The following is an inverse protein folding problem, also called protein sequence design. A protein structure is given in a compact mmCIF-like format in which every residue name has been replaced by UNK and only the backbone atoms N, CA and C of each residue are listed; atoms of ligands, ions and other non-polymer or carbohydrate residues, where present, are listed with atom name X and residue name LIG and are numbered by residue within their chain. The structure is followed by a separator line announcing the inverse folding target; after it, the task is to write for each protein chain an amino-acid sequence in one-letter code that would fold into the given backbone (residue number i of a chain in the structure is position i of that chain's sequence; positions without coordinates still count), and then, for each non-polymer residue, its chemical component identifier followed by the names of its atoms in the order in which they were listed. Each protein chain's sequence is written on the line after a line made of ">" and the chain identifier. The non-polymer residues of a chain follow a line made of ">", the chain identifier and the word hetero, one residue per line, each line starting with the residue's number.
data_IF_919314412272
#
_entry.id   IF_919314412272
#
_cell.length_a   1.000
_cell.length_b   1.000
_cell.length_c   1.000
_cell.angle_alpha   90.00
_cell.angle_beta   90.00
_cell.angle_gamma   90.00
#
_symmetry.space_group_name_H-M   'P 1'
#
loop_
_entity.id
_entity.type
_entity.pdbx_description
1 polymer ?
#
# COMPACT_ATOMS: atom_id res chain seq x y z
N UNK A 1 21.77 21.35 7.49
CA UNK A 1 21.61 20.68 8.74
C UNK A 1 21.60 19.46 7.53
N UNK A 2 22.64 18.68 8.52
CA UNK A 2 22.53 17.13 8.31
C UNK A 2 21.93 15.68 8.58
N UNK A 3 21.27 15.70 8.06
CA UNK A 3 20.37 14.32 8.68
C UNK A 3 21.33 13.02 8.84
N UNK A 4 21.22 12.57 10.48
CA UNK A 4 21.96 11.95 10.93
C UNK A 4 21.38 10.47 11.24
N UNK A 5 20.64 10.19 11.26
CA UNK A 5 19.35 8.68 11.51
C UNK A 5 18.40 8.50 10.23
N UNK A 6 18.16 9.61 9.46
CA UNK A 6 17.21 9.54 8.27
C UNK A 6 18.62 9.28 6.65
N UNK A 7 19.18 8.56 6.80
CA UNK A 7 20.55 8.97 5.93
C UNK A 7 19.85 8.74 4.18
N UNK A 8 19.48 8.11 4.20
CA UNK A 8 18.40 7.87 3.00
C UNK A 8 17.90 8.42 2.29
N UNK A 9 17.59 9.21 1.25
CA UNK A 9 16.14 9.59 0.82
C UNK A 9 15.31 8.78 0.09
N UNK A 10 14.19 7.94 0.75
CA UNK A 10 13.13 7.25 0.14
C UNK A 10 12.07 7.84 -0.75
N UNK A 11 11.69 7.22 -1.51
CA UNK A 11 9.76 7.57 -1.90
C UNK A 11 9.40 7.64 -0.39
N UNK A 12 8.63 8.67 -0.38
CA UNK A 12 7.43 9.01 0.60
C UNK A 12 6.33 9.29 0.13
N UNK A 13 5.96 9.31 -1.01
CA UNK A 13 4.29 8.84 -2.23
C UNK A 13 3.21 8.93 -1.64
N UNK A 14 3.12 7.33 -0.87
CA UNK A 14 2.55 6.87 -0.05
C UNK A 14 1.80 7.62 0.98
N UNK A 15 2.94 8.15 1.45
CA UNK A 15 2.82 8.69 2.97
C UNK A 15 2.02 10.40 2.64
N UNK A 16 1.34 10.78 1.04
CA UNK A 16 1.67 12.37 0.78
C UNK A 16 0.07 12.30 1.41
N UNK A 17 -0.37 13.86 1.65
CA UNK A 17 -1.86 14.18 2.24
C UNK A 17 -2.40 13.99 1.03
N UNK A 18 -3.64 13.58 1.00
CA UNK A 18 -4.98 13.07 0.34
C UNK A 18 -4.80 12.04 -0.63
N UNK A 19 -3.76 10.98 -0.58
CA UNK A 19 -3.79 9.67 -0.63
C UNK A 19 -4.05 8.85 0.28
N UNK A 20 -3.72 8.02 0.50
CA UNK A 20 -3.93 7.59 1.70
C UNK A 20 -4.24 7.86 3.45
N UNK A 21 -3.59 9.25 3.70
CA UNK A 21 -3.52 9.93 4.83
C UNK A 21 -4.38 11.09 4.38
N UNK A 22 -5.63 11.73 4.95
CA UNK A 22 -6.59 12.63 4.55
C UNK A 22 -5.42 13.71 5.08
N UNK A 23 -6.44 14.60 3.97
CA UNK A 23 -5.69 16.10 4.45
C UNK A 23 -6.95 17.06 3.11
N UNK A 24 -6.98 18.17 3.43
CA UNK A 24 -7.92 19.26 2.61
C UNK A 24 -7.45 20.68 2.34
N UNK A 25 -7.84 21.57 1.73
CA UNK A 25 -7.34 22.43 0.87
C UNK A 25 -6.61 23.51 1.87
N UNK A 26 -5.40 23.79 2.01
CA UNK A 26 -5.07 24.79 3.25
C UNK A 26 -4.26 23.99 4.65
N UNK A 27 -4.13 22.64 4.45
CA UNK A 27 -3.31 21.62 5.19
C UNK A 27 -1.88 21.53 4.69
N UNK A 28 -0.89 22.50 5.46
CA UNK A 28 0.70 21.89 5.23
C UNK A 28 0.88 20.91 5.76
N UNK A 29 1.92 20.47 4.53
CA UNK A 29 2.56 18.55 4.81
C UNK A 29 3.89 19.31 5.11
N UNK A 30 4.34 18.58 6.28
CA UNK A 30 5.74 18.39 7.38
C UNK A 30 6.18 17.42 6.40
N UNK A 31 7.51 17.58 6.32
CA UNK A 31 7.88 16.66 4.95
C UNK A 31 8.31 15.34 5.98
N UNK A 32 8.02 14.36 5.47
CA UNK A 32 8.24 12.99 6.26
C UNK A 32 9.47 12.49 6.99
N UNK A 33 10.43 12.48 5.86
CA UNK A 33 11.96 12.16 6.22
C UNK A 33 12.09 13.21 7.52
N UNK A 34 11.78 14.62 7.62
CA UNK A 34 12.11 15.38 8.82
C UNK A 34 11.49 15.16 9.89
N UNK A 35 9.85 15.25 9.80
CA UNK A 35 9.31 14.43 10.99
C UNK A 35 10.31 13.14 11.77
N UNK A 36 10.94 12.57 10.81
CA UNK A 36 11.51 11.19 11.26
C UNK A 36 12.81 11.32 12.05
N UNK A 37 13.89 12.04 11.30
CA UNK A 37 14.77 12.96 11.69
C UNK A 37 14.58 13.48 12.93
N UNK A 38 13.53 14.81 13.48
CA UNK A 38 13.37 14.70 14.78
C UNK A 38 12.73 14.44 15.65
N UNK A 39 12.10 13.13 15.30
CA UNK A 39 11.88 12.01 16.15
C UNK A 39 12.87 11.07 16.71
N UNK A 40 13.90 10.88 15.97
CA UNK A 40 15.14 9.82 16.14
C UNK A 40 16.02 10.62 17.14
N UNK A 41 16.36 12.35 17.29
CA UNK A 41 16.92 13.16 17.72
C UNK A 41 16.29 13.16 19.35
N UNK A 42 15.32 13.15 19.28
CA UNK A 42 14.31 13.26 20.81
C UNK A 42 14.22 11.76 21.32
N UNK A 43 14.39 10.88 20.85
CA UNK A 43 14.47 9.55 21.36
C UNK A 43 15.74 9.30 21.95
N UNK A 44 17.04 9.87 21.05
CA UNK A 44 18.28 9.65 21.30
C UNK A 44 18.24 10.32 22.75
N UNK A 45 17.84 11.62 22.90
CA UNK A 45 17.99 12.24 23.71
C UNK A 45 17.02 11.50 25.25
N UNK A 46 16.35 11.17 24.59
CA UNK A 46 15.81 10.48 26.14
C UNK A 46 16.24 9.23 26.82
N UNK A 47 16.71 8.22 25.57
CA UNK A 47 17.72 7.19 25.86
C UNK A 47 19.02 7.84 26.25
N UNK A 48 19.39 8.95 26.63
CA UNK A 48 20.68 9.29 27.50
C UNK A 48 20.15 9.95 29.03
N UNK A 49 19.36 10.37 29.12
CA UNK A 49 18.79 10.47 29.88
C UNK A 49 17.78 9.21 30.89
N UNK A 50 18.02 7.85 30.29
CA UNK A 50 17.79 6.23 30.77
C UNK A 50 16.54 6.54 30.90
N UNK A 51 15.29 7.36 29.84
CA UNK A 51 14.54 6.81 29.59
C UNK A 51 13.53 5.94 28.78
N UNK A 52 13.20 4.53 29.59
CA UNK A 52 12.90 3.84 28.56
C UNK A 52 11.49 3.97 27.83
N UNK A 53 11.93 3.04 26.62
CA UNK A 53 10.23 3.15 25.41
C UNK A 53 9.53 2.05 25.73
N UNK A 54 8.45 2.23 25.59
CA UNK A 54 7.75 2.85 24.49
C UNK A 54 7.48 4.51 25.18
N UNK A 55 7.07 5.37 24.28
CA UNK A 55 7.21 6.92 24.82
C UNK A 55 5.41 7.14 24.25
N UNK A 56 4.91 8.65 25.45
CA UNK A 56 3.97 8.65 25.22
C UNK A 56 4.47 10.13 24.24
N UNK A 57 3.55 10.61 23.05
CA UNK A 57 3.98 11.50 22.53
C UNK A 57 2.33 12.78 22.37
N UNK A 58 2.74 13.90 22.64
CA UNK A 58 1.87 15.19 22.52
C UNK A 58 1.86 16.22 21.62
N UNK A 59 1.02 16.39 20.57
CA UNK A 59 0.95 17.44 19.61
C UNK A 59 -0.30 18.31 19.96
N UNK A 60 0.05 19.56 20.60
CA UNK A 60 -0.68 20.55 20.85
C UNK A 60 -1.77 20.99 20.00
N UNK A 61 -0.77 21.06 18.51
CA UNK A 61 -1.84 21.99 17.28
C UNK A 61 -1.57 21.30 16.17
N UNK A 62 -2.59 19.72 16.29
CA UNK A 62 -2.20 18.67 15.35
C UNK A 62 -2.46 18.90 14.52
N UNK A 63 -2.98 19.92 13.69
CA UNK A 63 -3.98 20.10 12.52
C UNK A 63 -4.75 19.09 12.34
N UNK A 64 -3.97 18.29 11.19
CA UNK A 64 -5.05 17.13 10.57
C UNK A 64 -4.05 15.63 11.31
N UNK A 65 -3.40 15.95 12.14
CA UNK A 65 -2.34 15.07 12.97
C UNK A 65 -1.38 14.45 11.78
N UNK A 66 -1.06 15.18 10.99
CA UNK A 66 -0.84 14.47 9.78
C UNK A 66 1.07 13.82 10.47
N UNK A 67 1.69 14.73 11.06
CA UNK A 67 3.00 14.11 11.71
C UNK A 67 2.49 13.21 12.74
N UNK A 68 2.28 13.11 13.18
CA UNK A 68 1.97 12.22 14.36
C UNK A 68 1.47 10.98 13.90
N UNK A 69 0.48 10.91 12.96
CA UNK A 69 0.04 9.91 11.87
C UNK A 69 1.01 8.91 11.28
N UNK A 70 2.25 9.46 10.97
CA UNK A 70 3.18 9.17 10.06
C UNK A 70 4.02 8.58 11.20
N UNK A 71 4.29 9.33 12.28
CA UNK A 71 5.36 8.94 13.59
C UNK A 71 4.64 7.71 14.06
N UNK A 72 3.39 7.34 13.92
CA UNK A 72 2.50 6.01 14.71
C UNK A 72 2.86 4.68 13.55
N UNK A 73 2.73 5.31 12.30
CA UNK A 73 3.00 4.26 11.46
C UNK A 73 4.77 3.73 10.81
N UNK A 74 6.11 4.71 11.52
CA UNK A 74 6.93 4.09 10.79
C UNK A 74 7.42 3.61 12.54
N UNK A 75 6.98 3.88 13.89
CA UNK A 75 7.62 3.48 14.74
C UNK A 75 6.49 3.19 15.87
N UNK A 76 5.87 2.24 15.29
CA UNK A 76 4.63 1.45 16.13
C UNK A 76 4.91 0.99 17.69
N UNK A 77 6.32 0.55 17.52
CA UNK A 77 7.13 -0.11 18.55
C UNK A 77 7.89 0.85 19.57
N UNK A 78 7.66 2.01 19.50
CA UNK A 78 8.45 3.19 20.17
C UNK A 78 7.38 4.09 20.94
N UNK A 79 6.10 3.89 20.68
CA UNK A 79 4.69 4.97 20.46
C UNK A 79 4.17 4.26 21.70
N UNK A 80 3.34 4.85 22.96
CA UNK A 80 2.86 3.67 23.80
C UNK A 80 1.12 4.44 23.10
N UNK A 81 1.45 5.81 23.61
CA UNK A 81 -0.40 6.58 23.46
C UNK A 81 -0.16 7.98 22.40
N UNK A 82 -0.64 8.22 21.50
CA UNK A 82 -0.49 9.57 21.16
C UNK A 82 -1.86 10.48 21.61
N UNK A 83 -1.63 11.67 21.95
CA UNK A 83 -2.44 12.18 22.49
C UNK A 83 -2.24 13.91 21.60
N UNK A 84 -3.41 14.51 20.67
CA UNK A 84 -2.98 15.29 20.29
C UNK A 84 -4.33 16.15 20.50
N UNK A 85 -4.11 17.47 20.20
CA UNK A 85 -5.39 19.17 20.51
C UNK A 85 -4.95 19.74 19.53
N UNK A 86 -5.99 20.07 19.01
CA UNK A 86 -6.12 21.64 18.14
C UNK A 86 -7.50 22.41 18.38
N UNK A 87 -7.24 24.05 18.27
CA UNK A 87 -8.27 24.73 18.47
C UNK A 87 -9.15 24.69 17.51
N UNK A 88 -9.12 23.95 16.40
CA UNK A 88 -10.12 24.11 15.11
C UNK A 88 -10.43 22.51 15.19
N UNK A 89 -11.74 22.79 15.34
CA UNK A 89 -12.62 21.19 15.30
C UNK A 89 -13.08 20.33 14.06
N UNK A 90 -12.36 21.18 13.09
CA UNK A 90 -12.84 20.85 11.44
C UNK A 90 -11.35 20.19 11.37
N UNK A 91 -10.13 20.32 11.45
CA UNK A 91 -9.05 19.81 11.82
C UNK A 91 -8.84 18.58 12.65
N UNK A 92 -9.50 18.61 14.30
CA UNK A 92 -9.85 17.61 14.81
C UNK A 92 -10.94 16.15 14.37
N UNK A 93 -11.50 16.73 13.67
CA UNK A 93 -12.61 15.57 12.53
C UNK A 93 -11.36 15.02 11.78
N UNK A 94 -10.54 15.62 10.93
CA UNK A 94 -9.88 14.95 9.87
C UNK A 94 -8.42 14.11 10.50
N UNK A 95 -8.03 14.49 12.29
CA UNK A 95 -6.83 13.90 12.77
C UNK A 95 -7.38 12.86 13.57
N UNK A 96 -8.93 12.59 13.77
CA UNK A 96 -9.57 11.29 14.04
C UNK A 96 -9.00 10.37 12.97
N UNK A 97 -9.52 10.91 11.78
CA UNK A 97 -9.69 9.85 10.86
C UNK A 97 -8.05 9.24 10.27
N UNK A 98 -7.22 10.21 10.46
CA UNK A 98 -5.96 9.84 10.04
C UNK A 98 -4.97 9.35 11.55
N UNK A 99 -5.61 9.32 13.02
CA UNK A 99 -5.14 8.69 13.58
C UNK A 99 -5.72 7.18 13.67
N UNK A 100 -7.05 7.00 13.11
CA UNK A 100 -7.46 5.44 12.92
C UNK A 100 -7.30 4.64 11.94
N UNK A 101 -5.98 5.50 11.23
CA UNK A 101 -5.03 4.65 9.82
C UNK A 101 -4.31 3.74 10.41
N UNK A 102 -4.18 4.07 12.11
CA UNK A 102 -2.73 3.29 12.90
C UNK A 102 -3.52 2.42 13.60
N UNK A 103 -5.08 1.86 13.13
CA UNK A 103 -5.63 0.52 13.11
C UNK A 103 -5.74 -0.34 12.25
N UNK A 104 -6.41 -1.49 12.23
CA UNK A 104 -6.43 -1.83 10.84
C UNK A 104 -7.94 -1.89 10.71
N UNK A 105 -8.63 -2.08 11.26
CA UNK A 105 -9.92 -1.05 11.15
C UNK A 105 -10.26 -0.02 10.19
N UNK A 106 -9.34 0.61 10.91
CA UNK A 106 -9.08 2.02 10.30
C UNK A 106 -8.90 2.33 8.84
N UNK A 107 -7.41 1.62 8.59
CA UNK A 107 -7.43 0.99 7.16
C UNK A 107 -8.07 0.38 6.19
N UNK A 108 -9.09 -0.51 6.99
CA UNK A 108 -9.78 -1.10 5.76
C UNK A 108 -10.65 0.19 6.01
N UNK A 109 -11.59 0.66 6.42
CA UNK A 109 -12.30 1.49 6.47
C UNK A 109 -11.85 2.67 5.11
N UNK A 110 -10.72 3.41 5.52
CA UNK A 110 -9.65 4.04 4.23
C UNK A 110 -10.06 3.40 2.90
N UNK A 111 -9.55 1.74 2.50
CA UNK A 111 -9.24 1.50 1.47
C UNK A 111 -10.88 0.99 0.86
N UNK A 112 -11.95 1.00 1.66
CA UNK A 112 -13.55 1.28 0.86
C UNK A 112 -13.78 2.48 0.49
N UNK A 113 -13.36 3.39 0.93
CA UNK A 113 -13.40 5.06 1.18
C UNK A 113 -12.52 5.02 -0.47
N UNK A 114 -11.43 4.66 -0.25
CA UNK A 114 -10.73 5.26 -1.86
C UNK A 114 -11.77 4.00 -3.35
N UNK A 115 -11.70 2.81 -2.75
CA UNK A 115 -12.46 1.91 -3.73
C UNK A 115 -13.78 2.87 -4.57
N UNK A 116 -14.42 3.16 -3.13
CA UNK A 116 -15.64 3.98 -3.64
C UNK A 116 -15.14 5.55 -4.70
N UNK A 117 -14.52 6.13 -3.57
CA UNK A 117 -13.91 7.42 -4.81
C UNK A 117 -13.44 7.68 -6.08
N UNK A 118 -12.55 5.85 -6.59
CA UNK A 118 -12.19 5.60 -7.43
C UNK A 118 -13.74 5.10 -8.18
N UNK A 119 -14.45 4.83 -7.99
CA UNK A 119 -15.67 4.55 -8.95
C UNK A 119 -16.76 5.59 -8.98
N UNK A 120 -16.66 6.60 -8.23
CA UNK A 120 -17.38 7.71 -8.27
C UNK A 120 -17.06 8.98 -8.92
N UNK A 121 -16.00 9.44 -8.89
CA UNK A 121 -14.96 10.74 -9.68
C UNK A 121 -14.46 10.00 -10.65
N UNK A 122 -14.86 8.57 -11.15
CA UNK A 122 -14.02 8.99 -12.84
C UNK A 122 -12.96 9.29 -13.42
N UNK A 123 -12.20 9.31 -13.00
CA UNK A 123 -10.57 10.07 -13.78
C UNK A 123 -10.29 9.03 -15.39
N UNK A 124 -10.41 10.27 -16.13
CA UNK A 124 -10.01 10.24 -17.82
C UNK A 124 -9.11 8.73 -17.79
N UNK A 125 -8.04 8.82 -16.46
CA UNK A 125 -7.33 7.42 -16.98
C UNK A 125 -7.73 6.12 -16.77
N UNK A 126 -9.25 5.71 -16.68
CA UNK A 126 -9.68 4.48 -16.64
C UNK A 126 -10.04 4.15 -17.90
N UNK A 127 -10.22 5.12 -19.14
CA UNK A 127 -9.76 5.26 -20.64
C UNK A 127 -8.74 4.95 -21.27
N UNK A 128 -7.48 4.65 -20.60
CA UNK A 128 -6.00 4.23 -21.15
C UNK A 128 -5.83 3.12 -20.34
N UNK A 129 -6.50 2.21 -19.71
CA UNK A 129 -6.50 0.92 -18.96
C UNK A 129 -5.78 -0.22 -20.21
N UNK A 130 -5.23 -0.23 -21.57
CA UNK A 130 -4.79 -1.27 -21.61
C UNK A 130 -3.30 -0.89 -22.02
N UNK A 131 -2.37 -0.54 -20.85
CA UNK A 131 -0.93 -0.07 -20.81
C UNK A 131 0.05 -1.20 -20.03
N UNK A 132 -0.82 -2.62 -19.66
CA UNK A 132 0.29 -3.27 -18.45
C UNK A 132 0.82 -4.15 -20.41
N UNK A 133 2.32 -3.49 -20.15
CA UNK A 133 3.13 -4.71 -20.81
C UNK A 133 3.20 -6.11 -20.50
N UNK A 134 3.66 -6.21 -19.17
CA UNK A 134 4.17 -7.10 -18.17
C UNK A 134 3.28 -7.63 -16.85
N UNK A 135 3.14 -8.87 -16.68
CA UNK A 135 2.69 -8.91 -15.61
C UNK A 135 3.08 -10.50 -15.10
N UNK A 136 3.80 -9.63 -14.22
CA UNK A 136 4.89 -10.95 -13.47
C UNK A 136 4.00 -11.49 -12.20
N UNK A 137 3.75 -12.63 -11.80
CA UNK A 137 2.42 -13.72 -10.87
C UNK A 137 3.51 -14.41 -10.32
N UNK A 138 3.28 -14.67 -9.23
CA UNK A 138 3.95 -16.12 -7.79
C UNK A 138 2.63 -16.51 -7.71
N UNK A 139 1.98 -17.72 -8.86
CA UNK A 139 -0.07 -17.68 -8.46
C UNK A 139 0.72 -18.63 -6.95
N UNK A 140 -0.20 -18.42 -6.23
CA UNK A 140 0.02 -19.06 -4.84
C UNK A 140 -0.38 -21.02 -4.73
N UNK A 141 0.73 -21.75 -4.08
CA UNK A 141 0.11 -23.21 -4.26
C UNK A 141 -1.25 -23.21 -3.63
N UNK A 142 -1.71 -24.10 -4.41
CA UNK A 142 -2.88 -24.74 -3.32
C UNK A 142 -3.35 -25.07 -1.78
N UNK A 143 -4.62 -23.96 -2.05
CA UNK A 143 -4.72 -24.18 -0.28
C UNK A 143 -3.88 -23.03 0.06
N UNK A 144 -4.58 -21.42 0.04
CA UNK A 144 -4.75 -20.40 0.84
C UNK A 144 -5.64 -19.80 0.46
N UNK A 145 -6.61 -19.73 1.00
CA UNK A 145 -8.13 -19.25 1.29
C UNK A 145 -9.10 -18.78 0.32
N UNK A 146 -10.33 -18.74 0.71
CA UNK A 146 -11.63 -19.08 0.37
C UNK A 146 -11.47 -18.05 -0.55
N UNK A 147 -10.80 -18.04 -1.80
CA UNK A 147 -11.69 -17.36 -2.94
C UNK A 147 -12.23 -17.74 -3.72
N UNK A 148 -13.58 -17.60 -3.08
CA UNK A 148 -14.89 -17.64 -3.40
C UNK A 148 -15.42 -19.24 -4.10
N UNK A 149 -16.34 -19.67 -3.56
CA UNK A 149 -16.68 -21.27 -3.77
C UNK A 149 -17.65 -21.29 -5.26
N UNK A 150 -16.40 -21.23 -6.31
CA UNK A 150 -17.04 -22.04 -7.85
C UNK A 150 -16.10 -22.86 -8.02
N UNK A 151 -16.86 -24.14 -7.87
CA UNK A 151 -16.23 -25.51 -7.82
C UNK A 151 -16.10 -25.74 -8.94
N UNK A 152 -16.27 -24.85 -10.04
CA UNK A 152 -15.91 -25.06 -11.39
C UNK A 152 -15.10 -24.28 -12.06
N UNK A 153 -14.39 -23.31 -11.50
CA UNK A 153 -13.43 -22.75 -12.24
C UNK A 153 -12.05 -22.69 -11.50
N UNK A 154 -10.92 -23.24 -12.58
CA UNK A 154 -9.83 -22.54 -11.96
C UNK A 154 -9.41 -21.30 -11.78
N UNK A 155 -8.49 -21.23 -10.18
CA UNK A 155 -8.35 -20.05 -9.65
C UNK A 155 -7.57 -18.86 -10.44
N UNK A 156 -6.92 -20.16 -11.43
CA UNK A 156 -5.84 -19.09 -12.41
C UNK A 156 -6.23 -18.89 -13.68
N UNK A 157 -7.51 -19.68 -14.02
CA UNK A 157 -8.00 -18.98 -15.07
C UNK A 157 -9.13 -17.99 -14.91
N UNK A 158 -9.59 -17.54 -13.72
CA UNK A 158 -10.24 -16.94 -13.26
C UNK A 158 -9.30 -15.60 -12.74
N UNK A 159 -7.93 -15.71 -12.80
CA UNK A 159 -6.99 -14.28 -12.78
C UNK A 159 -6.68 -13.88 -14.55
N UNK A 160 -6.24 -14.87 -14.84
CA UNK A 160 -6.32 -14.75 -16.20
C UNK A 160 -7.39 -13.99 -17.01
N UNK A 161 -8.64 -14.49 -16.55
CA UNK A 161 -9.92 -13.59 -16.99
C UNK A 161 -9.95 -12.23 -16.59
N UNK A 162 -9.38 -11.92 -15.68
CA UNK A 162 -9.72 -11.06 -15.02
C UNK A 162 -8.87 -9.64 -15.34
N UNK A 163 -7.04 -10.42 -15.64
CA UNK A 163 -6.24 -9.48 -15.75
C UNK A 163 -6.50 -9.20 -17.66
N UNK A 164 -7.01 -10.29 -18.47
CA UNK A 164 -6.94 -9.98 -20.08
C UNK A 164 -7.44 -8.45 -20.27
N UNK A 165 -8.23 -7.70 -19.82
CA UNK A 165 -8.79 -6.44 -20.15
C UNK A 165 -8.20 -5.01 -19.64
N UNK A 166 -7.20 -5.79 -19.15
CA UNK A 166 -6.33 -4.44 -18.56
C UNK A 166 -4.49 -4.28 -19.46
N UNK A 167 -4.56 -5.59 -20.16
CA UNK A 167 -3.61 -5.77 -20.98
C UNK A 167 -2.97 -4.63 -22.10
N UNK A 168 -1.94 -4.51 -22.38
CA UNK A 168 -1.67 -3.83 -23.40
C UNK A 168 -1.62 -5.05 -24.82
N UNK A 169 -1.84 -4.40 -26.29
CA UNK A 169 -2.06 -5.24 -27.60
C UNK A 169 -0.11 -5.80 -27.32
N UNK A 170 0.06 -7.06 -27.40
CA UNK A 170 1.30 -8.15 -27.30
C UNK A 170 2.08 -7.46 -26.07
N UNK A 171 1.35 -7.35 -25.09
CA UNK A 171 2.09 -7.77 -23.63
C UNK A 171 2.26 -9.08 -23.28
N UNK A 172 3.14 -9.69 -22.20
CA UNK A 172 3.73 -10.66 -21.79
C UNK A 172 2.80 -10.74 -20.11
N UNK A 173 2.80 -11.82 -20.27
CA UNK A 173 2.43 -12.91 -18.41
C UNK A 173 3.37 -13.73 -18.29
N UNK A 174 4.20 -13.86 -17.23
CA UNK A 174 4.89 -14.74 -16.74
C UNK A 174 4.08 -15.27 -15.46
N UNK A 175 3.97 -16.40 -14.83
CA UNK A 175 3.28 -16.92 -14.16
C UNK A 175 4.48 -18.07 -13.69
N UNK A 176 4.36 -17.99 -12.59
CA UNK A 176 5.24 -18.84 -11.74
C UNK A 176 4.05 -20.39 -11.25
N UNK A 177 4.35 -21.01 -11.11
CA UNK A 177 3.78 -21.98 -11.60
C UNK A 177 4.61 -23.83 -11.03
N UNK A 178 3.71 -24.43 -10.01
CA UNK A 178 4.90 -25.58 -9.64
C UNK A 178 4.70 -27.04 -11.35
N UNK A 179 5.48 -27.78 -11.07
CA UNK A 179 6.24 -28.42 -12.15
C UNK A 179 4.81 -29.21 -12.44
N UNK A 180 3.86 -29.93 -12.35
CA UNK A 180 2.78 -30.57 -12.26
C UNK A 180 1.80 -29.61 -12.66
N UNK A 181 1.79 -28.47 -12.79
CA UNK A 181 0.54 -27.77 -13.21
C UNK A 181 0.86 -27.53 -14.83
N UNK A 182 -0.68 -27.66 -15.37
CA UNK A 182 -0.69 -27.47 -16.58
C UNK A 182 -1.75 -26.46 -16.99
N UNK A 183 -1.74 -25.43 -17.66
CA UNK A 183 -2.63 -24.01 -17.79
C UNK A 183 -2.61 -24.03 -19.51
N UNK A 184 -4.18 -23.82 -20.08
CA UNK A 184 -4.41 -23.39 -21.28
C UNK A 184 -5.42 -22.59 -20.91
N UNK A 185 -5.58 -21.79 -21.49
CA UNK A 185 -6.35 -20.64 -21.76
C UNK A 185 -6.86 -20.44 -23.09
N UNK A 186 -8.05 -19.66 -23.16
CA UNK A 186 -9.13 -19.18 -24.80
C UNK A 186 -8.74 -18.24 -25.01
N UNK A 187 -8.12 -17.56 -23.89
CA UNK A 187 -7.23 -15.77 -23.98
C UNK A 187 -6.06 -15.60 -24.16
N UNK A 188 -5.48 -16.82 -24.24
CA UNK A 188 -4.10 -16.44 -24.26
C UNK A 188 -3.51 -17.35 -24.78
N UNK A 189 -2.55 -17.19 -26.01
CA UNK A 189 -1.09 -17.68 -26.57
C UNK A 189 -0.02 -18.53 -25.34
N UNK A 190 0.80 -19.46 -25.74
CA UNK A 190 1.54 -19.86 -25.01
C UNK A 190 3.12 -19.54 -25.25
N UNK A 191 3.56 -18.84 -25.30
CA UNK A 191 5.03 -18.22 -25.95
C UNK A 191 6.38 -19.03 -25.54
N UNK A 192 6.22 -19.56 -24.04
CA UNK A 192 7.20 -20.90 -23.43
C UNK A 192 7.11 -21.35 -21.96
N UNK A 193 7.74 -21.45 -21.63
CA UNK A 193 8.40 -21.80 -20.23
C UNK A 193 9.74 -22.16 -19.95
N UNK A 194 10.14 -22.30 -18.74
CA UNK A 194 11.99 -22.59 -18.33
C UNK A 194 11.33 -23.12 -16.37
N UNK A 195 12.22 -24.04 -16.23
CA UNK A 195 11.67 -24.58 -14.91
C UNK A 195 12.96 -23.94 -13.83
N UNK A 196 12.90 -24.14 -13.03
CA UNK A 196 14.27 -23.57 -11.91
C UNK A 196 13.81 -24.11 -10.59
N UNK A 197 14.41 -24.78 -9.42
CA UNK A 197 14.49 -25.45 -8.52
C UNK A 197 12.48 -26.02 -8.58
N UNK A 198 12.02 -25.99 -8.12
CA UNK A 198 10.40 -26.47 -7.59
C UNK A 198 9.76 -25.76 -8.42
N UNK A 199 9.77 -24.50 -9.25
CA UNK A 199 9.17 -23.32 -9.83
C UNK A 199 9.10 -23.72 -11.45
N UNK A 200 8.15 -23.73 -12.02
CA UNK A 200 7.65 -23.76 -13.54
C UNK A 200 7.32 -22.12 -13.69
N UNK A 201 8.07 -21.35 -14.49
CA UNK A 201 7.81 -20.38 -15.06
C UNK A 201 6.74 -20.65 -16.57
N UNK A 202 5.55 -19.77 -16.61
CA UNK A 202 4.94 -19.78 -17.72
C UNK A 202 4.66 -18.19 -18.75
N UNK A 203 5.10 -18.27 -19.96
CA UNK A 203 5.12 -17.07 -20.64
C UNK A 203 3.87 -17.23 -21.65
N UNK A 204 3.12 -16.33 -21.42
CA UNK A 204 1.99 -16.03 -22.12
C UNK A 204 1.53 -14.71 -23.35
N UNK A 205 0.93 -14.67 -23.57
CA UNK A 205 0.66 -13.36 -24.46
C UNK A 205 -0.73 -13.32 -24.57
N UNK A 206 -1.56 -12.26 -24.58
CA UNK A 206 -3.31 -12.20 -24.71
C UNK A 206 -3.40 -12.63 -26.30
N UNK A 207 -4.47 -13.33 -26.99
CA UNK A 207 -5.31 -13.28 -28.21
C UNK A 207 -5.66 -12.06 -28.09
N UNK A 208 -5.95 -11.57 -29.24
CA UNK A 208 -6.65 -10.12 -29.66
C UNK A 208 -8.10 -10.88 -30.32
#
# INVERSE_FOLDING_TARGET
>A
MQYKYIKQDKNYEDYSSGRVIYGYSGATNFPVRLTQEIFEKCINYLKKQNKAEPYNIYDPFCGVAYTFTILGLFYPEKIKDIFVSDINQESLNFAEKNLELLKCEGIDKRIKEIESLIKEYSKESHKEASKIDIVISDIPYGKLTNWQKDINSNPTQKFLDNIKSILAPKSIVAISLNKKQEISHIGYNKIGTFKIGKRKVLFLTPIN
#
